data_IF_494303565963
#
_entry.id   IF_494303565963
#
_cell.length_a   1.000
_cell.length_b   1.000
_cell.length_c   1.000
_cell.angle_alpha   90.00
_cell.angle_beta   90.00
_cell.angle_gamma   90.00
#
_symmetry.space_group_name_H-M   'P 1'
#
loop_
_entity.id
_entity.type
_entity.pdbx_description
1 polymer ?
#
# COMPACT_ATOMS: atom_id res chain seq x y z
N UNK A 1 -7.01 -2.79 -29.87
CA UNK A 1 -6.03 -2.62 -28.52
C UNK A 1 -6.40 -3.93 -27.67
N UNK A 2 -5.25 -4.78 -27.45
CA UNK A 2 -5.35 -5.81 -27.06
C UNK A 2 -5.09 -5.56 -25.30
N UNK A 3 -5.98 -6.57 -24.80
CA UNK A 3 -5.85 -6.41 -23.44
C UNK A 3 -4.77 -6.17 -22.64
N UNK A 4 -3.54 -7.18 -23.43
CA UNK A 4 -2.03 -7.00 -22.86
C UNK A 4 -1.53 -5.66 -22.58
N UNK A 5 -1.68 -4.74 -23.71
CA UNK A 5 -1.14 -3.18 -23.88
C UNK A 5 -1.90 -2.42 -22.84
N UNK A 6 -3.13 -2.60 -22.58
CA UNK A 6 -3.77 -1.83 -21.16
C UNK A 6 -3.25 -2.49 -20.05
N UNK A 7 -3.00 -3.31 -19.74
CA UNK A 7 -2.45 -4.18 -18.84
C UNK A 7 -0.62 -3.76 -18.42
N UNK A 8 -0.04 -3.26 -19.47
CA UNK A 8 1.04 -2.70 -19.48
C UNK A 8 1.47 -1.33 -18.99
N UNK A 9 0.54 -0.40 -19.33
CA UNK A 9 0.34 0.76 -19.20
C UNK A 9 0.66 1.32 -17.95
N UNK A 10 -1.04 1.13 -16.83
CA UNK A 10 -0.75 0.88 -15.59
C UNK A 10 0.68 0.29 -15.14
N UNK A 11 0.63 -0.36 -15.24
CA UNK A 11 2.23 -0.89 -14.58
C UNK A 11 3.48 -0.07 -14.31
N UNK A 12 3.32 0.16 -15.68
CA UNK A 12 4.21 1.32 -15.78
C UNK A 12 4.34 2.72 -15.29
N UNK A 13 3.09 2.83 -15.38
CA UNK A 13 2.88 4.83 -14.91
C UNK A 13 3.16 4.31 -13.14
N UNK A 14 2.51 3.08 -12.53
CA UNK A 14 2.85 2.67 -11.38
C UNK A 14 4.14 2.37 -10.84
N UNK A 15 4.59 2.51 -11.76
CA UNK A 15 6.95 2.05 -11.55
C UNK A 15 7.21 3.44 -11.76
N UNK A 16 6.50 4.15 -12.60
CA UNK A 16 7.52 5.79 -12.65
C UNK A 16 7.04 6.76 -11.40
N UNK A 17 5.95 6.52 -10.53
CA UNK A 17 5.52 7.15 -9.35
C UNK A 17 6.10 6.92 -8.81
N UNK A 18 6.41 5.72 -8.44
CA UNK A 18 7.07 4.87 -7.10
C UNK A 18 8.83 5.43 -7.32
N UNK A 19 9.10 5.37 -8.56
CA UNK A 19 10.79 5.42 -8.77
C UNK A 19 10.56 7.46 -8.24
N UNK A 20 9.80 8.48 -8.58
CA UNK A 20 9.88 9.46 -7.69
C UNK A 20 9.33 9.64 -6.49
N UNK A 21 8.84 8.68 -5.54
CA UNK A 21 8.65 8.38 -4.04
C UNK A 21 10.23 8.05 -3.57
N UNK A 22 10.71 7.35 -4.64
CA UNK A 22 12.09 6.83 -3.76
C UNK A 22 13.12 7.57 -4.11
N UNK A 23 12.73 8.38 -5.09
CA UNK A 23 14.25 9.28 -5.30
C UNK A 23 14.03 10.93 -4.06
N UNK A 24 12.83 10.94 -4.06
CA UNK A 24 12.37 12.18 -3.16
C UNK A 24 12.47 11.18 -1.58
N UNK A 25 12.35 10.04 -1.11
CA UNK A 25 12.73 9.25 0.01
C UNK A 25 14.44 9.40 0.08
N UNK A 26 15.17 9.35 -1.06
CA UNK A 26 16.66 8.83 -0.83
C UNK A 26 17.18 10.76 -0.33
N UNK A 27 16.33 11.49 -1.17
CA UNK A 27 17.00 13.03 -0.91
C UNK A 27 16.92 13.39 0.40
N UNK A 28 15.37 12.71 0.90
CA UNK A 28 14.81 13.66 2.56
C UNK A 28 15.84 12.73 3.59
N UNK A 29 16.48 11.46 3.01
CA UNK A 29 17.17 10.55 4.34
C UNK A 29 18.81 11.32 4.01
N UNK A 30 19.15 12.42 3.27
CA UNK A 30 20.31 12.78 3.47
C UNK A 30 19.99 14.34 4.51
N UNK A 31 18.53 14.76 5.12
CA UNK A 31 17.98 15.84 5.70
C UNK A 31 17.79 17.03 4.53
N UNK A 32 17.33 16.64 3.51
CA UNK A 32 17.40 17.95 2.52
C UNK A 32 15.71 17.78 2.20
N UNK A 33 15.15 18.78 2.10
CA UNK A 33 13.93 18.67 1.68
C UNK A 33 13.74 19.69 -0.22
N UNK A 34 13.91 18.22 -0.70
CA UNK A 34 13.87 18.22 -2.96
C UNK A 34 12.64 19.46 -3.29
N UNK A 35 13.13 20.16 -4.27
CA UNK A 35 12.30 20.35 -4.83
C UNK A 35 11.37 19.04 -6.25
N UNK A 36 10.30 19.86 -6.75
CA UNK A 36 9.81 18.81 -8.02
C UNK A 36 11.36 18.55 -9.09
N UNK A 37 12.09 19.50 -9.44
CA UNK A 37 13.05 19.85 -10.19
C UNK A 37 13.88 18.52 -9.61
N UNK A 38 14.53 18.56 -8.61
CA UNK A 38 15.64 17.87 -8.25
C UNK A 38 15.02 16.29 -7.68
N UNK A 39 13.89 15.98 -7.76
CA UNK A 39 13.18 14.73 -7.03
C UNK A 39 13.37 14.18 -9.27
N UNK A 40 12.90 14.68 -9.81
CA UNK A 40 12.59 15.00 -11.23
C UNK A 40 14.17 14.05 -11.89
N UNK A 41 15.07 14.37 -11.77
CA UNK A 41 16.82 14.71 -12.11
C UNK A 41 16.62 13.41 -11.34
N UNK A 42 17.08 13.25 -9.93
CA UNK A 42 17.30 12.06 -9.17
C UNK A 42 16.57 10.86 -9.48
N UNK A 43 15.49 10.70 -10.28
CA UNK A 43 14.57 9.93 -10.44
C UNK A 43 14.24 9.90 -12.27
N UNK A 44 15.74 10.61 -13.13
CA UNK A 44 15.94 10.10 -14.11
C UNK A 44 14.85 10.63 -15.46
N UNK A 45 13.85 11.19 -14.54
CA UNK A 45 12.60 11.49 -15.46
C UNK A 45 12.73 13.03 -15.69
N UNK A 46 11.92 13.22 -16.90
CA UNK A 46 11.83 14.98 -16.99
C UNK A 46 10.80 16.03 -15.91
N UNK A 47 10.78 16.86 -15.96
CA UNK A 47 10.19 17.78 -15.23
C UNK A 47 8.66 17.86 -15.51
N UNK A 48 7.95 17.65 -16.61
CA UNK A 48 6.80 17.66 -16.69
C UNK A 48 6.65 16.15 -16.77
N UNK A 49 7.64 15.07 -16.93
CA UNK A 49 6.36 13.79 -16.46
C UNK A 49 6.66 13.96 -14.77
N UNK A 50 7.37 14.19 -14.27
CA UNK A 50 6.82 14.59 -12.44
C UNK A 50 6.34 15.39 -12.52
N UNK A 51 5.72 16.84 -12.54
CA UNK A 51 4.22 17.59 -12.58
C UNK A 51 3.19 16.54 -13.05
N UNK A 52 2.90 15.84 -14.10
CA UNK A 52 1.73 15.19 -14.43
C UNK A 52 1.57 13.96 -13.12
N UNK A 53 2.58 13.21 -12.84
CA UNK A 53 2.63 12.42 -11.47
C UNK A 53 2.40 12.93 -10.32
N UNK A 54 2.86 14.23 -10.07
CA UNK A 54 2.60 14.65 -8.34
C UNK A 54 2.66 16.24 -9.29
N UNK A 55 1.65 17.28 -9.25
CA UNK A 55 1.56 18.88 -9.27
C UNK A 55 1.56 19.20 -8.19
N UNK A 56 1.58 18.90 -7.10
CA UNK A 56 2.41 19.58 -5.87
C UNK A 56 3.30 18.68 -4.73
N UNK A 57 4.47 19.20 -4.94
CA UNK A 57 5.60 18.34 -4.19
C UNK A 57 5.18 18.03 -2.84
N UNK A 58 4.49 19.03 -2.15
CA UNK A 58 4.08 18.44 -0.86
C UNK A 58 3.52 17.57 -0.45
N UNK A 59 2.70 17.12 -1.39
CA UNK A 59 1.94 15.78 -1.37
C UNK A 59 2.82 14.72 -1.97
N UNK A 60 4.03 14.64 -2.51
CA UNK A 60 5.00 13.93 -3.22
C UNK A 60 5.85 13.61 -1.69
N UNK A 61 6.21 14.81 -1.18
CA UNK A 61 7.21 14.74 0.19
C UNK A 61 6.19 13.47 1.32
N UNK A 62 5.18 14.37 1.34
CA UNK A 62 4.38 13.32 2.31
C UNK A 62 4.02 12.29 1.85
N UNK A 63 4.24 11.88 0.85
CA UNK A 63 4.05 10.31 0.14
C UNK A 63 5.31 9.59 0.27
N UNK A 64 6.26 9.90 0.43
CA UNK A 64 7.51 9.86 0.43
C UNK A 64 8.07 9.66 1.52
N UNK A 65 7.64 10.08 2.54
CA UNK A 65 8.11 10.03 3.97
C UNK A 65 7.24 8.86 4.66
N UNK A 66 5.94 8.61 4.33
CA UNK A 66 5.07 7.36 4.66
C UNK A 66 5.94 6.45 4.00
N UNK A 67 6.44 6.04 2.82
CA UNK A 67 6.87 5.12 2.40
C UNK A 67 8.26 4.53 2.75
N UNK A 68 9.18 5.95 3.51
CA UNK A 68 10.30 5.86 4.03
C UNK A 68 10.07 4.89 5.83
N UNK A 69 8.72 5.34 6.02
CA UNK A 69 8.05 4.50 7.54
C UNK A 69 7.70 3.37 7.52
N UNK A 70 6.79 2.45 6.34
CA UNK A 70 7.24 1.55 6.08
C UNK A 70 8.17 0.46 6.23
N UNK A 71 8.05 -0.83 6.97
CA UNK A 71 9.32 -1.80 7.08
C UNK A 71 8.82 -2.67 5.86
N UNK A 72 10.28 -2.65 5.25
CA UNK A 72 10.56 -4.16 3.55
C UNK A 72 9.92 -5.25 4.21
N UNK A 73 9.68 -5.93 3.06
CA UNK A 73 9.09 -7.55 3.23
C UNK A 73 10.05 -8.03 3.84
N UNK A 74 11.39 -8.08 3.76
CA UNK A 74 12.52 -8.70 4.22
C UNK A 74 13.23 -8.62 5.57
N UNK A 75 12.61 -7.00 5.95
CA UNK A 75 12.82 -6.60 7.35
C UNK A 75 11.87 -7.57 8.51
N UNK A 76 10.74 -7.27 8.03
CA UNK A 76 9.78 -7.71 8.32
C UNK A 76 9.82 -9.63 8.58
N UNK A 77 10.39 -10.21 7.61
CA UNK A 77 10.30 -11.91 7.74
C UNK A 77 12.04 -12.03 7.84
N UNK A 78 12.98 -11.24 8.41
CA UNK A 78 13.83 -11.71 8.33
C UNK A 78 13.87 -12.74 9.27
N UNK A 79 13.30 -13.10 10.06
CA UNK A 79 13.83 -14.06 11.62
C UNK A 79 12.92 -15.31 10.92
N UNK A 80 11.99 -15.46 9.77
CA UNK A 80 12.04 -16.92 8.96
C UNK A 80 11.55 -17.81 9.52
N UNK A 81 10.95 -17.48 10.53
CA UNK A 81 10.65 -18.28 12.52
C UNK A 81 9.36 -19.10 11.69
N UNK A 82 8.04 -18.78 10.59
CA UNK A 82 6.97 -19.16 10.58
C UNK A 82 6.58 -19.05 9.28
N UNK A 83 5.93 -19.94 8.53
CA UNK A 83 5.24 -20.47 7.41
C UNK A 83 3.84 -19.86 7.26
N UNK A 84 3.06 -19.81 8.85
CA UNK A 84 1.84 -20.06 8.96
C UNK A 84 1.17 -18.53 8.20
N UNK A 85 0.15 -18.31 6.54
CA UNK A 85 0.19 -17.31 6.72
C UNK A 85 -0.66 -16.48 7.49
N UNK A 86 -1.51 -16.72 8.21
CA UNK A 86 -1.80 -16.08 9.60
C UNK A 86 -0.99 -15.16 10.25
N UNK A 87 -0.50 -16.11 11.04
CA UNK A 87 0.53 -15.59 12.00
C UNK A 87 1.42 -14.19 10.78
N UNK A 88 2.14 -14.62 9.55
CA UNK A 88 3.26 -13.43 8.90
C UNK A 88 1.86 -12.39 8.40
N UNK A 89 0.64 -11.96 8.41
CA UNK A 89 -0.51 -11.97 8.14
C UNK A 89 -0.59 -10.52 9.14
N UNK A 90 -0.50 -11.16 10.49
CA UNK A 90 -0.48 -10.17 11.59
C UNK A 90 0.77 -9.53 11.79
N UNK A 91 2.01 -9.99 11.54
CA UNK A 91 3.26 -9.06 11.33
C UNK A 91 2.91 -7.78 10.55
N UNK A 92 2.62 -8.03 9.32
CA UNK A 92 1.88 -7.40 8.02
C UNK A 92 1.13 -6.36 9.12
N UNK A 93 -0.21 -6.32 9.45
CA UNK A 93 -1.20 -5.69 9.97
C UNK A 93 -1.06 -5.18 11.09
N UNK A 94 0.07 -5.57 11.84
CA UNK A 94 1.08 -5.05 13.60
C UNK A 94 1.79 -3.93 13.16
N UNK A 95 3.11 -4.13 12.06
CA UNK A 95 3.71 -3.12 11.40
C UNK A 95 3.32 -1.87 10.87
N UNK A 96 2.04 -2.29 9.69
CA UNK A 96 1.08 -1.13 9.58
C UNK A 96 -0.02 -0.12 10.21
N UNK A 97 0.05 -0.66 11.04
CA UNK A 97 -1.01 -0.55 12.33
C UNK A 97 -0.26 0.60 12.61
N UNK A 98 1.30 0.44 13.55
CA UNK A 98 2.11 0.85 14.32
C UNK A 98 2.37 2.28 13.42
N UNK A 99 2.71 2.00 12.06
CA UNK A 99 3.12 3.19 11.73
C UNK A 99 1.88 4.36 10.79
N UNK A 100 0.97 3.53 10.76
CA UNK A 100 -0.28 4.52 10.74
C UNK A 100 -0.51 5.15 11.96
N UNK A 101 -0.62 4.64 12.81
CA UNK A 101 -0.61 5.24 14.64
C UNK A 101 0.83 6.47 14.59
N UNK A 102 1.62 6.42 14.08
CA UNK A 102 2.66 7.27 14.64
C UNK A 102 2.46 8.05 13.39
N UNK A 103 1.79 7.99 12.26
CA UNK A 103 2.10 9.08 11.26
C UNK A 103 0.49 9.46 10.91
N UNK A 104 -0.14 9.72 11.88
CA UNK A 104 -1.66 9.48 11.83
C UNK A 104 -2.20 10.74 10.56
N UNK A 105 -1.53 12.20 11.48
CA UNK A 105 -1.63 13.01 10.95
C UNK A 105 -1.81 13.24 9.48
N UNK A 106 -0.35 13.54 9.21
CA UNK A 106 0.13 12.73 7.45
C UNK A 106 -0.80 12.26 6.72
N UNK A 107 -0.62 11.14 7.26
CA UNK A 107 -1.81 9.59 6.45
C UNK A 107 -3.18 10.29 6.14
N UNK A 108 -4.25 11.38 6.95
CA UNK A 108 -4.99 11.86 6.83
C UNK A 108 -5.19 12.39 5.87
N UNK A 109 -3.81 13.77 5.49
CA UNK A 109 -3.57 14.59 5.08
C UNK A 109 -3.58 13.79 3.00
N UNK A 110 -2.82 13.05 2.85
CA UNK A 110 -2.44 11.72 2.00
C UNK A 110 -3.91 11.30 1.63
N UNK A 111 -4.89 11.06 2.19
CA UNK A 111 -6.14 10.79 1.89
C UNK A 111 -7.17 12.09 1.29
N UNK A 112 -6.77 13.12 1.80
CA UNK A 112 -7.23 14.59 1.87
C UNK A 112 -7.27 14.88 -0.13
N UNK A 113 -5.67 14.80 -0.16
CA UNK A 113 -5.42 14.48 -1.56
C UNK A 113 -5.71 13.84 -2.78
N UNK A 114 -5.70 12.57 -2.07
CA UNK A 114 -5.92 11.27 -2.93
C UNK A 114 -7.43 11.53 -3.54
N UNK A 115 -8.67 11.67 -2.46
CA UNK A 115 -9.70 11.80 -2.50
C UNK A 115 -10.18 12.80 -3.47
N UNK A 116 -9.53 14.17 -3.08
CA UNK A 116 -9.76 15.51 -3.68
C UNK A 116 -9.70 15.47 -5.15
N UNK A 117 -8.66 14.88 -5.32
CA UNK A 117 -7.86 14.53 -6.87
C UNK A 117 -8.53 13.59 -7.68
N UNK A 118 -10.20 12.57 -6.99
CA UNK A 118 -10.44 11.78 -7.50
C UNK A 118 -12.13 12.58 -7.76
N UNK A 119 -12.32 13.76 -7.42
CA UNK A 119 -14.07 14.14 -7.38
C UNK A 119 -13.58 15.12 -8.84
N UNK A 120 -12.22 15.29 -9.39
CA UNK A 120 -11.94 16.07 -10.43
C UNK A 120 -12.32 15.16 -11.87
N UNK A 121 -12.72 15.87 -13.06
CA UNK A 121 -12.94 15.51 -14.56
C UNK A 121 -11.75 14.36 -15.47
N UNK A 122 -10.53 14.19 -14.55
CA UNK A 122 -9.27 13.67 -15.34
C UNK A 122 -9.51 12.21 -15.63
N UNK A 123 -9.65 11.54 -16.47
CA UNK A 123 -9.31 10.44 -17.35
C UNK A 123 -7.98 10.08 -17.19
N UNK A 124 -7.15 10.66 -15.76
CA UNK A 124 -5.80 10.35 -16.03
C UNK A 124 -5.30 8.97 -15.82
N UNK A 125 -4.71 7.60 -16.40
CA UNK A 125 -4.61 6.49 -16.12
C UNK A 125 -3.33 6.41 -14.44
N UNK A 126 -2.57 7.88 -14.17
CA UNK A 126 -1.77 7.88 -13.05
C UNK A 126 -2.34 7.16 -11.61
N UNK A 127 -2.29 6.66 -11.34
CA UNK A 127 -1.95 6.07 -9.86
C UNK A 127 -2.27 7.06 -8.97
N UNK A 128 -3.34 7.54 -8.10
CA UNK A 128 -3.85 8.60 -7.56
C UNK A 128 -3.04 8.37 -5.77
N UNK A 129 -2.73 7.48 -5.44
CA UNK A 129 -2.20 6.92 -4.22
C UNK A 129 -1.32 5.72 -4.60
N UNK A 130 0.17 5.63 -4.07
CA UNK A 130 1.14 4.36 -3.53
C UNK A 130 0.14 3.45 -3.32
N UNK A 131 0.27 1.69 -3.80
CA UNK A 131 0.20 0.71 -3.32
C UNK A 131 1.29 0.23 -2.18
N UNK A 132 1.43 0.40 -1.01
CA UNK A 132 2.15 0.23 -0.38
C UNK A 132 1.74 -1.50 0.77
N UNK A 133 0.76 -1.87 0.55
CA UNK A 133 0.18 -2.99 1.72
C UNK A 133 0.28 -4.06 0.38
N UNK A 134 -0.12 -4.07 -0.43
CA UNK A 134 0.12 -5.52 -1.22
C UNK A 134 1.25 -6.39 -1.57
N UNK A 135 2.17 -5.10 -1.74
CA UNK A 135 3.37 -6.19 -1.98
C UNK A 135 3.79 -6.59 -0.37
N UNK A 136 3.95 -6.21 0.59
CA UNK A 136 3.76 -6.92 2.07
C UNK A 136 2.69 -8.16 1.82
N UNK A 137 1.34 -8.16 1.67
CA UNK A 137 0.23 -9.09 1.92
C UNK A 137 1.09 -10.41 1.06
N UNK A 138 1.57 -10.20 -0.01
CA UNK A 138 2.16 -10.86 -1.18
C UNK A 138 3.18 -11.63 -0.45
N UNK A 139 3.90 -10.87 0.00
CA UNK A 139 5.40 -11.68 0.73
C UNK A 139 4.50 -12.27 2.34
N UNK A 140 3.76 -12.24 2.56
CA UNK A 140 3.51 -12.77 3.63
C UNK A 140 2.79 -14.34 3.49
N UNK A 141 1.87 -14.02 2.20
CA UNK A 141 1.84 -15.63 1.50
C UNK A 141 2.08 -16.16 1.12
N UNK A 142 3.02 -15.71 0.34
CA UNK A 142 4.67 -16.38 -0.57
C UNK A 142 4.67 -17.79 -0.11
N UNK A 143 5.17 -17.86 1.45
CA UNK A 143 5.23 -19.41 1.53
C UNK A 143 4.31 -20.32 1.69
N UNK A 144 3.34 -19.86 1.98
CA UNK A 144 1.50 -20.77 1.34
C UNK A 144 1.17 -20.46 0.52
N UNK A 145 1.79 -20.08 -0.82
CA UNK A 145 0.47 -20.10 -2.26
C UNK A 145 -0.06 -21.22 -2.57
N UNK A 146 1.02 -22.31 -2.69
CA UNK A 146 0.61 -24.00 -2.74
C UNK A 146 -0.93 -24.20 -1.98
N UNK A 147 -0.89 -23.34 -1.05
CA UNK A 147 -2.40 -24.03 -0.05
C UNK A 147 -3.25 -23.33 -0.73
N UNK A 148 -3.41 -22.48 -2.32
CA UNK A 148 -4.57 -22.26 -2.37
C UNK A 148 -4.85 -21.79 -3.76
N UNK A 149 -5.99 -22.26 -4.54
CA UNK A 149 -6.14 -21.99 -5.57
C UNK A 149 -6.09 -20.67 -6.25
N UNK A 150 -5.34 -20.45 -7.56
CA UNK A 150 -4.46 -18.81 -7.94
C UNK A 150 -6.03 -18.10 -8.22
N UNK A 151 -7.19 -18.26 -8.01
CA UNK A 151 -8.58 -17.17 -8.51
C UNK A 151 -8.77 -16.62 -6.68
N UNK A 152 -8.30 -17.20 -5.84
CA UNK A 152 -9.09 -17.58 -4.30
C UNK A 152 -7.85 -16.79 -3.25
N UNK A 153 -6.34 -17.18 -3.69
CA UNK A 153 -5.11 -16.43 -3.83
C UNK A 153 -5.42 -14.71 -4.01
N UNK A 154 -5.80 -14.81 -5.17
CA UNK A 154 -6.18 -13.09 -5.35
C UNK A 154 -7.21 -12.41 -4.96
N UNK A 155 -8.26 -13.05 -4.77
CA UNK A 155 -9.56 -12.84 -3.90
C UNK A 155 -8.34 -12.11 -2.48
N UNK A 156 -8.25 -13.25 -1.97
CA UNK A 156 -7.69 -13.12 -0.98
C UNK A 156 -7.00 -11.89 -0.27
N UNK A 157 -5.58 -11.79 -1.40
CA UNK A 157 -4.85 -10.36 -1.42
C UNK A 157 -5.71 -9.51 -1.69
N UNK A 158 -6.58 -9.25 -2.39
CA UNK A 158 -7.10 -7.85 -2.59
C UNK A 158 -8.65 -8.11 -1.48
N UNK A 159 -9.36 -8.95 -0.65
CA UNK A 159 -9.65 -8.49 0.39
C UNK A 159 -8.72 -7.90 1.85
N UNK A 160 -7.61 -9.01 2.00
CA UNK A 160 -7.22 -8.51 2.88
C UNK A 160 -6.03 -6.76 2.71
N UNK A 161 -6.30 -6.25 1.16
CA UNK A 161 -5.89 -5.02 0.91
C UNK A 161 -7.27 -3.74 1.52
N UNK A 162 -8.19 -4.62 1.87
CA UNK A 162 -9.36 -3.42 2.50
C UNK A 162 -9.12 -3.56 3.99
N UNK A 163 -8.45 -4.77 4.82
CA UNK A 163 -8.83 -4.64 5.73
C UNK A 163 -7.63 -4.53 6.43
N UNK A 164 -6.15 -4.38 5.46
CA UNK A 164 -4.88 -4.00 6.17
C UNK A 164 -4.43 -2.71 5.09
N UNK A 165 -4.93 -1.34 5.98
CA UNK A 165 -4.87 -0.02 5.62
C UNK A 165 -5.05 1.25 6.32
N UNK A 166 -4.64 2.24 5.82
CA UNK A 166 -5.49 3.48 6.32
C UNK A 166 -6.83 3.71 6.92
N UNK A 167 -7.41 2.89 5.83
CA UNK A 167 -9.09 3.13 5.68
C UNK A 167 -9.62 2.36 6.44
N UNK A 168 -8.92 1.42 6.41
CA UNK A 168 -9.75 0.22 8.27
C UNK A 168 -9.48 1.41 9.16
N UNK A 169 -8.53 1.91 9.89
CA UNK A 169 -8.31 2.69 10.62
C UNK A 169 -9.45 3.79 10.87
N UNK A 170 -9.75 4.65 9.61
CA UNK A 170 -10.64 5.57 9.45
C UNK A 170 -12.22 5.13 10.04
N UNK A 171 -12.33 3.94 9.24
CA UNK A 171 -13.51 3.34 9.73
C UNK A 171 -13.56 2.79 11.25
N UNK A 172 -12.66 2.21 12.18
CA UNK A 172 -12.30 1.47 13.05
C UNK A 172 -12.53 3.07 14.66
N UNK A 173 -11.72 3.98 13.85
CA UNK A 173 -11.55 5.36 14.76
C UNK A 173 -12.85 6.85 14.37
N UNK A 174 -13.18 6.84 13.28
CA UNK A 174 -14.18 7.66 12.97
C UNK A 174 -15.65 7.17 12.95
N UNK A 175 -15.65 6.17 12.37
CA UNK A 175 -17.18 5.74 12.46
C UNK A 175 -17.64 4.75 13.18
N UNK A 176 -16.72 3.79 13.93
CA UNK A 176 -17.37 2.97 14.96
C UNK A 176 -17.01 2.91 16.53
N UNK A 177 -15.73 4.27 16.64
CA UNK A 177 -15.12 4.69 17.45
C UNK A 177 -14.80 3.81 18.49
N UNK A 178 -14.20 2.63 17.75
CA UNK A 178 -13.42 1.57 18.91
C UNK A 178 -12.02 2.18 19.13
N UNK A 179 -11.47 1.65 20.32
CA UNK A 179 -10.42 1.72 20.76
C UNK A 179 -9.38 1.50 20.07
N UNK A 180 -8.01 1.55 19.60
CA UNK A 180 -7.09 0.28 19.13
C UNK A 180 -7.12 -0.95 19.62
N UNK A 181 -7.14 -1.40 20.75
CA UNK A 181 -7.38 -2.97 21.31
C UNK A 181 -8.65 -3.51 20.75
N UNK A 182 -9.50 -3.03 20.50
CA UNK A 182 -10.62 -3.73 20.41
C UNK A 182 -10.86 -3.58 18.09
N UNK A 183 -9.86 -2.99 18.13
CA UNK A 183 -10.15 -2.71 16.55
C UNK A 183 -8.83 -3.28 15.89
N UNK A 184 -7.99 -3.94 17.25
CA UNK A 184 -7.04 -5.41 16.08
C UNK A 184 -7.72 -6.49 16.49
N UNK A 185 -8.67 -6.66 17.46
CA UNK A 185 -9.24 -7.93 17.69
C UNK A 185 -10.02 -8.54 16.51
N UNK A 186 -10.66 -6.92 16.11
CA UNK A 186 -11.38 -7.35 14.77
C UNK A 186 -10.55 -7.94 13.40
N UNK A 187 -10.08 -7.04 13.14
CA UNK A 187 -8.64 -7.45 11.79
C UNK A 187 -7.99 -8.78 12.30
N UNK A 188 -7.98 -9.05 13.23
CA UNK A 188 -7.12 -10.28 13.53
C UNK A 188 -8.10 -11.48 13.37
N UNK A 189 -9.68 -11.11 13.58
CA UNK A 189 -11.11 -12.24 13.16
C UNK A 189 -10.90 -12.04 12.03
N UNK A 190 -10.80 -11.05 11.13
CA UNK A 190 -10.97 -10.77 10.40
C UNK A 190 -9.98 -11.35 8.90
N UNK A 191 -8.98 -11.33 9.09
CA UNK A 191 -7.48 -12.10 8.15
C UNK A 191 -7.80 -13.25 9.27
N UNK A 192 -7.91 -13.91 10.12
CA UNK A 192 -8.11 -15.23 10.09
C UNK A 192 -9.29 -15.47 9.13
N UNK A 193 -10.38 -15.34 9.46
CA UNK A 193 -11.71 -15.93 8.51
C UNK A 193 -11.53 -15.77 6.91
N UNK A 194 -10.67 -14.71 6.38
CA UNK A 194 -10.45 -14.64 4.89
C UNK A 194 -9.48 -15.71 4.59
N UNK A 195 -8.51 -15.76 5.48
CA UNK A 195 -7.30 -17.02 4.97
C UNK A 195 -7.79 -18.35 5.07
N UNK A 196 -8.66 -18.67 6.08
CA UNK A 196 -9.32 -19.63 5.93
C UNK A 196 -10.49 -19.98 5.41
N UNK A 197 -11.31 -19.09 4.66
CA UNK A 197 -12.46 -19.27 3.66
C UNK A 197 -11.52 -19.16 2.15
N UNK A 198 -10.34 -18.57 1.93
CA UNK A 198 -9.55 -19.06 0.84
C UNK A 198 -9.02 -20.22 0.77
N UNK A 199 -8.63 -20.71 1.54
CA UNK A 199 -8.00 -22.24 1.66
C UNK A 199 -9.34 -23.50 1.71
N UNK A 200 -10.55 -23.06 1.18
CA UNK A 200 -11.73 -23.74 1.19
C UNK A 200 -11.60 -24.41 0.03
N UNK A 201 -11.76 -25.47 -0.67
CA UNK A 201 -11.83 -25.60 -1.76
C UNK A 201 -12.88 -25.09 -2.55
N UNK A 202 -13.37 -24.47 -3.35
CA UNK A 202 -14.56 -23.50 -4.45
C UNK A 202 -15.91 -24.94 -4.56
N UNK A 203 -17.10 -24.23 -3.70
CA UNK A 203 -18.16 -24.95 -4.04
C UNK A 203 -18.07 -25.53 -5.44
N UNK A 204 -18.04 -26.65 -5.87
CA UNK A 204 -18.75 -27.75 -6.79
C UNK A 204 -19.87 -27.35 -7.24
N UNK A 205 -20.41 -26.50 -8.57
CA UNK A 205 -21.29 -26.45 -8.65
C UNK A 205 -22.07 -27.42 -9.17
#
# INVERSE_FOLDING_TARGET
MSDSERAGRPNQKSRTRKDLLQAAARLMRQGRRPSLEEIAEEALVSRATAYRYFPNVEALLLDASLDIAIPSADELFADGTTRDPVARLRKVDTALHDMILANEAPLRMMLVHSLQRGIGNENDDVPRRQNRRTPLIEAALQPSEGEFEPAALDRLRKALALVIGTEAMVVFKDVLQLGDADARKVKDWAIKALVDAARRPAPRD
#
